data_IF_912846313016
#
_entry.id   IF_912846313016
#
_cell.length_a   1.000
_cell.length_b   1.000
_cell.length_c   1.000
_cell.angle_alpha   90.00
_cell.angle_beta   90.00
_cell.angle_gamma   90.00
#
_symmetry.space_group_name_H-M   'P 1'
#
loop_
_entity.id
_entity.type
_entity.pdbx_description
1 polymer ?
#
# COMPACT_ATOMS: atom_id res chain seq x y z
N UNK A 1 -9.56 8.92 -5.63
CA UNK A 1 -9.24 9.65 -3.73
C UNK A 1 -7.50 9.91 -4.04
N UNK A 2 -7.66 10.90 -3.08
CA UNK A 2 -5.66 11.25 -3.13
C UNK A 2 -5.23 10.83 -1.29
N UNK A 3 -3.92 10.11 -1.60
CA UNK A 3 -3.16 9.12 -0.44
C UNK A 3 -1.71 9.83 -0.65
N UNK A 4 -1.06 10.13 0.47
CA UNK A 4 0.17 9.84 0.48
C UNK A 4 0.94 8.34 0.47
N UNK A 5 1.76 7.63 -0.72
CA UNK A 5 1.96 7.10 -0.93
C UNK A 5 3.63 7.15 -0.96
N UNK A 6 4.66 6.32 -0.12
CA UNK A 6 5.91 6.64 0.29
C UNK A 6 6.02 8.33 0.28
N UNK A 7 5.48 9.22 1.25
CA UNK A 7 6.13 10.28 1.31
C UNK A 7 4.91 11.61 0.14
N UNK A 8 4.91 10.60 -1.06
CA UNK A 8 4.19 11.34 -2.24
C UNK A 8 2.93 11.35 -2.45
N UNK A 9 2.57 12.48 -2.78
CA UNK A 9 0.84 12.72 -3.09
C UNK A 9 0.47 12.32 -4.20
N UNK A 10 -0.70 11.04 -4.59
CA UNK A 10 -0.79 10.17 -5.29
C UNK A 10 -2.60 10.09 -5.45
N UNK A 11 -2.81 10.55 -6.82
CA UNK A 11 -4.01 10.15 -6.58
C UNK A 11 -4.08 8.96 -7.53
N UNK A 12 -4.68 7.67 -6.49
CA UNK A 12 -5.81 6.74 -7.02
C UNK A 12 -6.96 6.94 -7.70
N UNK A 13 -6.92 5.36 -8.75
CA UNK A 13 -7.93 5.37 -9.71
C UNK A 13 -9.22 4.70 -8.57
N UNK A 14 -10.40 5.06 -9.30
CA UNK A 14 -11.64 4.37 -8.40
C UNK A 14 -11.73 3.03 -7.91
N UNK A 15 -11.61 1.96 -9.04
CA UNK A 15 -11.01 0.37 -8.46
C UNK A 15 -10.31 0.23 -7.29
N UNK A 16 -9.06 1.07 -7.07
CA UNK A 16 -8.23 0.95 -6.08
C UNK A 16 -8.72 0.90 -4.75
N UNK A 17 -9.46 0.22 -4.02
CA UNK A 17 -10.32 0.24 -2.79
C UNK A 17 -9.75 -0.41 -1.64
N UNK A 18 -8.72 -1.26 -1.98
CA UNK A 18 -7.89 -2.30 -1.01
C UNK A 18 -6.61 -1.92 -1.03
N UNK A 19 -6.06 -2.57 -0.25
CA UNK A 19 -3.89 -2.64 -0.42
C UNK A 19 -3.94 -3.80 -0.95
N UNK A 20 -4.32 -4.85 -1.71
CA UNK A 20 -4.38 -5.74 -2.56
C UNK A 20 -4.48 -5.03 -3.70
N UNK A 21 -5.63 -4.19 -4.53
CA UNK A 21 -5.91 -3.18 -5.06
C UNK A 21 -4.49 -2.30 -5.58
N UNK A 22 -3.90 -1.77 -4.48
CA UNK A 22 -2.86 -1.04 -4.86
C UNK A 22 -1.44 -1.48 -5.22
N UNK A 23 -1.50 -2.38 -4.06
CA UNK A 23 -0.06 -3.68 -4.56
C UNK A 23 -0.17 -3.96 -6.22
N UNK A 24 -1.42 -4.39 -6.69
CA UNK A 24 -1.35 -4.85 -7.91
C UNK A 24 -1.23 -3.67 -8.65
N UNK A 25 -1.60 -2.51 -8.65
CA UNK A 25 -1.67 -1.52 -9.93
C UNK A 25 -0.27 -0.97 -9.67
N UNK A 26 0.79 -1.29 -8.82
CA UNK A 26 2.45 -1.62 -9.36
C UNK A 26 3.11 -2.51 -9.30
N UNK A 27 2.07 -3.94 -9.39
CA UNK A 27 3.11 -5.06 -9.79
C UNK A 27 3.84 -5.14 -9.00
N UNK A 28 3.25 -4.86 -7.43
CA UNK A 28 4.17 -5.69 -5.85
C UNK A 28 3.44 -6.65 -5.73
N UNK A 29 2.30 -7.25 -6.03
CA UNK A 29 1.42 -8.27 -5.40
C UNK A 29 1.86 -9.30 -5.01
N UNK A 30 3.01 -9.78 -5.85
CA UNK A 30 3.68 -10.73 -5.47
C UNK A 30 4.93 -10.41 -4.76
N UNK A 31 5.14 -9.55 -4.48
CA UNK A 31 6.97 -9.13 -4.29
C UNK A 31 6.79 -9.25 -2.16
N UNK A 32 7.73 -9.44 -2.02
CA UNK A 32 8.11 -9.36 -0.30
C UNK A 32 7.72 -8.08 -0.08
N UNK A 33 6.81 -7.73 0.60
CA UNK A 33 6.30 -6.02 1.13
C UNK A 33 5.89 -6.23 2.08
N UNK A 34 6.47 -5.36 3.10
CA UNK A 34 5.69 -4.93 4.21
C UNK A 34 5.22 -3.44 3.70
N UNK A 35 3.62 -3.68 4.36
CA UNK A 35 2.54 -2.68 3.61
C UNK A 35 2.08 -1.78 5.52
N UNK A 36 2.90 -0.48 5.97
CA UNK A 36 2.49 0.26 6.98
C UNK A 36 1.12 1.11 6.24
N UNK A 37 0.17 1.22 7.27
CA UNK A 37 -1.14 2.46 6.89
C UNK A 37 -1.56 3.36 7.95
N UNK A 38 -1.18 4.56 7.78
CA UNK A 38 -1.25 5.75 8.77
C UNK A 38 -0.90 5.20 10.21
N UNK A 39 0.85 4.76 10.24
CA UNK A 39 1.68 4.12 10.77
C UNK A 39 1.17 2.53 11.29
N UNK A 40 0.42 1.64 11.05
CA UNK A 40 0.00 0.49 11.46
C UNK A 40 0.43 -0.49 10.43
N UNK A 41 1.42 -1.26 11.08
CA UNK A 41 1.75 -2.37 9.80
C UNK A 41 0.50 -3.68 9.61
N UNK A 42 0.12 -3.34 8.15
CA UNK A 42 -0.74 -4.51 7.47
C UNK A 42 -0.13 -5.92 8.05
N UNK A 43 -1.18 -7.02 7.99
CA UNK A 43 -0.81 -8.30 7.90
C UNK A 43 -1.41 -8.70 6.61
N UNK A 44 -0.51 -9.49 5.92
CA UNK A 44 -0.12 -9.57 4.88
C UNK A 44 -1.83 -10.47 4.27
N UNK A 45 -2.48 -11.34 5.35
CA UNK A 45 -3.49 -11.95 5.34
C UNK A 45 -4.87 -10.90 4.83
N UNK A 46 -4.88 -9.06 5.60
CA UNK A 46 -5.63 -8.71 5.69
C UNK A 46 -5.87 -7.59 4.72
N UNK A 47 -4.79 -8.12 3.73
CA UNK A 47 -4.39 -7.11 2.49
C UNK A 47 -5.67 -7.14 1.69
N UNK A 48 -6.53 -8.10 1.27
CA UNK A 48 -7.74 -7.90 0.53
C UNK A 48 -8.36 -7.05 1.14
N UNK A 49 -8.80 -7.26 2.25
CA UNK A 49 -9.92 -6.59 3.41
C UNK A 49 -10.01 -5.33 4.01
N UNK A 50 -8.39 -4.90 3.67
CA UNK A 50 -8.08 -3.71 4.40
C UNK A 50 -8.36 -2.48 3.05
N UNK A 51 -9.18 -1.50 3.66
CA UNK A 51 -9.94 -0.74 2.68
C UNK A 51 -8.49 0.64 2.69
N UNK A 52 -8.61 1.27 1.46
CA UNK A 52 -7.86 2.32 1.22
C UNK A 52 -9.25 3.57 1.32
N UNK A 53 -8.77 4.83 2.38
CA UNK A 53 -9.49 6.01 2.34
C UNK A 53 -9.13 7.21 1.79
N UNK A 54 -9.73 8.28 1.38
CA UNK A 54 -9.40 9.52 1.17
C UNK A 54 -8.03 10.27 2.22
N UNK A 55 -7.07 10.55 1.74
CA UNK A 55 -6.28 11.39 3.00
C UNK A 55 -5.27 10.12 3.58
N UNK A 56 -5.25 8.80 3.57
CA UNK A 56 -4.33 8.42 4.39
C UNK A 56 -3.00 8.12 3.61
N UNK A 57 -2.26 7.41 4.30
CA UNK A 57 -0.84 7.60 4.57
C UNK A 57 -0.81 6.30 4.37
N UNK A 58 0.24 5.89 3.34
CA UNK A 58 0.47 4.46 3.16
C UNK A 58 2.23 4.67 2.47
N UNK A 59 2.85 3.70 3.53
CA UNK A 59 4.35 3.22 2.99
C UNK A 59 4.66 1.82 2.83
N UNK A 60 4.75 1.26 1.62
CA UNK A 60 5.48 0.23 0.70
C UNK A 60 7.01 -0.08 1.15
N UNK A 61 7.19 -0.88 2.06
CA UNK A 61 9.11 -0.95 2.38
C UNK A 61 9.36 -2.36 1.88
N UNK A 62 10.28 -2.68 0.89
CA UNK A 62 10.56 -4.11 0.54
C UNK A 62 11.82 -3.62 0.70
N UNK A 63 12.63 -4.99 1.29
CA UNK A 63 13.72 -5.36 1.86
C UNK A 63 15.08 -5.44 1.08
N UNK A 64 15.95 -4.22 0.60
CA UNK A 64 16.93 -4.74 -0.16
C UNK A 64 18.30 -5.41 0.77
N UNK A 65 18.40 -6.78 0.81
CA UNK A 65 19.20 -7.16 1.55
C UNK A 65 20.68 -6.75 1.26
N UNK A 66 21.15 -6.18 1.87
CA UNK A 66 22.46 -5.39 2.00
C UNK A 66 23.43 -5.78 2.69
N UNK A 67 24.32 -6.85 2.77
CA UNK A 67 25.98 -7.34 2.61
C UNK A 67 25.68 -8.45 4.20
#
# INVERSE_FOLDING_TARGET
>A
MIVQLNGKKVELAEEITTVRALLASYSLQEKIVVVERNGDIIDRSAYEQTPIADGDRIEIVHFVGGG
#
